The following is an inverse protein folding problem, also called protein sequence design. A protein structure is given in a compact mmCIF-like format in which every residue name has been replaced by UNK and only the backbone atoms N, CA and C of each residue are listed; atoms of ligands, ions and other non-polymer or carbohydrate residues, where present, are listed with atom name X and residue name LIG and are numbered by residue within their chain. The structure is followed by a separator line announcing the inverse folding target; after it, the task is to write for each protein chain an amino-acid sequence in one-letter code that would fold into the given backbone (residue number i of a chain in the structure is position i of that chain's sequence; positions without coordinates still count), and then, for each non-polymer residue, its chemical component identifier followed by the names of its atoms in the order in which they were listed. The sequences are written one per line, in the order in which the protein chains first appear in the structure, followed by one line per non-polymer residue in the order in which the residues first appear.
data_IF_003319952809
#
_entry.id   IF_003319952809
#
_cell.length_a   1.000
_cell.length_b   1.000
_cell.length_c   1.000
_cell.angle_alpha   90.00
_cell.angle_beta   90.00
_cell.angle_gamma   90.00
#
_symmetry.space_group_name_H-M   'P 1'
#
loop_
_entity.id
_entity.type
_entity.pdbx_description
1 polymer ?
#
# COMPACT_ATOMS: atom_id res chain seq x y z
N UNK A 1 20.34 -11.41 8.15
CA UNK A 1 21.10 -11.43 9.33
C UNK A 1 20.58 -12.41 10.61
N UNK A 2 21.11 -13.21 10.98
CA UNK A 2 20.91 -13.74 11.86
C UNK A 2 21.31 -13.75 13.32
N UNK A 3 20.96 -13.41 14.51
CA UNK A 3 21.50 -12.96 16.01
C UNK A 3 21.28 -14.23 16.87
N UNK A 4 22.46 -14.51 17.75
CA UNK A 4 22.21 -15.19 18.89
C UNK A 4 21.65 -14.41 20.13
N UNK A 5 20.96 -15.04 21.01
CA UNK A 5 20.66 -14.43 22.09
C UNK A 5 20.48 -15.83 23.30
N UNK A 6 20.44 -15.13 24.57
CA UNK A 6 20.48 -16.34 25.51
C UNK A 6 19.65 -16.04 26.57
N UNK A 7 18.83 -16.76 27.19
CA UNK A 7 17.55 -16.22 28.11
C UNK A 7 18.03 -17.37 29.58
N UNK A 8 18.14 -16.73 30.57
CA UNK A 8 18.20 -17.81 31.51
C UNK A 8 16.91 -17.99 32.14
N UNK A 9 16.21 -18.98 32.14
CA UNK A 9 15.80 -19.55 32.41
C UNK A 9 15.01 -20.99 33.29
N UNK A 10 14.56 -20.74 34.27
CA UNK A 10 13.63 -21.77 35.26
C UNK A 10 12.80 -22.69 34.41
N UNK A 11 12.79 -24.28 34.83
CA UNK A 11 12.04 -24.80 34.35
C UNK A 11 10.56 -24.80 35.14
N UNK A 12 10.54 -23.85 36.10
CA UNK A 12 9.30 -23.65 36.79
C UNK A 12 8.61 -22.56 36.23
N UNK A 13 9.30 -21.96 35.30
CA UNK A 13 8.54 -21.38 34.40
C UNK A 13 7.56 -21.47 33.75
N UNK A 14 8.06 -23.05 33.18
CA UNK A 14 6.89 -23.68 32.27
C UNK A 14 7.86 -23.16 30.70
N UNK A 15 6.91 -23.54 29.51
CA UNK A 15 6.97 -22.90 28.26
C UNK A 15 6.78 -21.14 27.62
N UNK A 16 7.82 -21.02 27.54
CA UNK A 16 7.49 -19.64 26.94
C UNK A 16 6.86 -19.37 25.54
N UNK A 17 5.22 -18.86 25.89
CA UNK A 17 4.40 -18.78 24.53
C UNK A 17 4.49 -17.66 24.31
N UNK A 18 5.30 -17.21 24.69
CA UNK A 18 5.41 -15.09 24.13
C UNK A 18 6.54 -14.66 24.03
N UNK A 19 6.80 -13.22 23.70
CA UNK A 19 8.38 -12.99 23.61
C UNK A 19 7.71 -10.98 23.72
N UNK A 20 8.07 -10.23 24.17
CA UNK A 20 7.93 -9.16 24.59
C UNK A 20 9.29 -8.73 23.45
N UNK A 21 9.34 -7.68 22.13
CA UNK A 21 10.13 -6.94 21.76
C UNK A 21 10.42 -5.60 22.00
N UNK A 22 11.59 -5.29 22.92
CA UNK A 22 11.95 -3.51 22.92
C UNK A 22 12.66 -3.08 21.87
N UNK A 23 12.52 -2.71 20.64
CA UNK A 23 13.97 -2.33 19.68
C UNK A 23 14.15 -0.86 20.75
N UNK A 24 15.35 -0.49 21.61
CA UNK A 24 15.83 0.58 21.96
C UNK A 24 16.68 1.17 20.76
N UNK A 25 17.66 0.98 19.94
CA UNK A 25 18.22 1.11 18.70
C UNK A 25 17.00 2.63 18.17
N UNK A 26 17.92 3.53 16.93
CA UNK A 26 17.24 4.61 16.77
C UNK A 26 16.41 4.15 15.21
N UNK A 27 16.64 3.26 14.66
CA UNK A 27 16.39 3.10 13.68
C UNK A 27 15.20 1.87 13.68
N UNK A 28 14.22 1.82 12.87
CA UNK A 28 13.23 0.20 12.99
C UNK A 28 14.20 -1.05 12.04
N UNK A 29 13.62 -2.22 12.67
CA UNK A 29 13.72 -3.66 11.96
C UNK A 29 13.01 -4.16 11.72
N UNK A 30 13.20 -5.40 10.67
CA UNK A 30 11.69 -6.04 10.20
C UNK A 30 12.60 -7.55 11.07
N UNK A 31 11.98 -7.51 11.70
CA UNK A 31 11.46 -8.89 12.80
C UNK A 31 11.10 -10.05 12.01
N UNK A 32 11.88 -11.19 11.06
CA UNK A 32 11.20 -11.93 10.84
C UNK A 32 10.64 -13.19 11.65
N UNK A 33 11.73 -14.11 12.48
CA UNK A 33 11.49 -15.16 13.34
C UNK A 33 12.17 -14.85 14.85
N UNK A 34 11.51 -15.86 15.82
CA UNK A 34 12.99 -16.00 16.93
C UNK A 34 12.25 -17.51 16.87
N UNK A 35 13.42 -18.26 17.20
CA UNK A 35 13.30 -19.48 17.87
C UNK A 35 14.15 -19.92 19.16
N UNK A 36 13.70 -20.54 19.71
CA UNK A 36 13.98 -21.16 20.85
C UNK A 36 14.55 -22.45 20.50
N UNK A 37 15.45 -22.88 20.93
CA UNK A 37 16.11 -24.25 20.76
C UNK A 37 16.35 -24.79 22.11
N UNK A 38 16.57 -26.19 22.51
CA UNK A 38 16.38 -26.94 23.83
C UNK A 38 15.52 -26.10 25.22
N UNK A 39 14.09 -26.02 24.82
CA UNK A 39 13.24 -25.27 25.97
C UNK A 39 13.15 -26.62 26.44
N UNK A 40 12.95 -27.05 27.79
CA UNK A 40 12.57 -28.18 28.78
C UNK A 40 11.58 -28.48 28.81
N UNK A 41 11.12 -29.66 28.46
CA UNK A 41 9.84 -30.44 28.14
C UNK A 41 9.51 -29.86 26.40
N UNK A 42 9.53 -29.25 26.12
CA UNK A 42 9.21 -29.31 24.48
C UNK A 42 10.08 -29.46 23.23
N UNK A 43 11.35 -29.13 23.31
CA UNK A 43 12.22 -28.94 22.17
C UNK A 43 12.07 -27.47 21.76
N UNK A 44 12.03 -27.46 20.49
CA UNK A 44 12.18 -26.16 19.64
C UNK A 44 10.94 -25.17 19.59
N UNK A 45 10.94 -23.83 20.04
CA UNK A 45 9.59 -23.21 19.85
C UNK A 45 9.82 -21.75 19.02
N UNK A 46 9.00 -21.91 18.00
CA UNK A 46 8.89 -21.07 16.77
C UNK A 46 7.84 -19.82 16.42
N UNK A 47 8.59 -18.72 17.23
CA UNK A 47 7.88 -17.44 16.68
C UNK A 47 7.99 -17.14 15.07
N UNK A 48 6.64 -16.92 14.73
CA UNK A 48 6.50 -16.66 12.98
C UNK A 48 6.19 -14.80 13.54
N UNK A 49 6.90 -13.78 13.23
CA UNK A 49 7.00 -12.14 14.02
C UNK A 49 6.70 -11.68 12.27
N UNK A 50 7.35 -12.15 10.85
CA UNK A 50 7.23 -11.09 9.81
C UNK A 50 6.14 -9.31 10.04
N UNK A 51 7.05 -9.02 10.88
CA UNK A 51 6.50 -7.66 11.37
C UNK A 51 7.64 -6.46 11.25
N UNK A 52 7.06 -5.43 11.30
CA UNK A 52 8.36 -4.15 11.69
C UNK A 52 7.98 -3.76 13.04
N UNK A 53 9.42 -3.67 14.08
CA UNK A 53 9.99 -3.41 15.13
C UNK A 53 10.18 -1.70 15.25
N UNK A 54 9.75 -1.37 15.44
CA UNK A 54 9.77 0.50 15.19
C UNK A 54 10.66 0.63 16.84
N UNK A 55 11.26 1.63 17.16
CA UNK A 55 11.94 2.26 18.45
C UNK A 55 11.06 2.45 19.49
N UNK A 56 10.95 1.69 20.50
CA UNK A 56 9.85 1.16 21.53
C UNK A 56 9.32 2.79 22.08
N UNK A 57 9.88 4.03 22.09
CA UNK A 57 9.69 5.29 22.18
C UNK A 57 8.05 5.74 21.15
N UNK A 58 8.44 4.70 20.32
CA UNK A 58 6.51 5.35 19.59
C UNK A 58 5.34 4.11 19.78
N UNK A 59 5.82 3.50 20.47
CA UNK A 59 4.56 2.63 21.52
C UNK A 59 4.22 3.05 22.32
N UNK A 60 3.02 2.79 22.90
CA UNK A 60 2.19 3.20 24.50
C UNK A 60 2.23 2.11 24.71
N UNK A 61 2.80 0.68 24.05
CA UNK A 61 2.29 -0.94 24.71
C UNK A 61 3.34 -1.09 24.21
N UNK A 62 3.78 -2.89 24.30
CA UNK A 62 4.91 -3.82 24.38
C UNK A 62 4.38 -4.49 23.32
N UNK A 63 5.63 -4.68 22.23
CA UNK A 63 5.09 -5.36 20.93
C UNK A 63 5.45 -6.83 21.24
N UNK A 64 4.31 -7.86 21.53
CA UNK A 64 4.37 -9.05 22.03
C UNK A 64 4.00 -10.31 20.76
N UNK A 65 4.96 -11.05 20.70
CA UNK A 65 4.28 -12.19 19.73
C UNK A 65 4.58 -13.38 20.30
N UNK A 66 3.36 -14.12 19.58
CA UNK A 66 2.82 -15.52 20.18
C UNK A 66 4.19 -17.04 19.88
N UNK A 67 4.16 -17.94 20.12
CA UNK A 67 4.37 -18.45 19.39
C UNK A 67 3.32 -19.18 18.67
N UNK A 68 3.90 -20.22 17.56
CA UNK A 68 3.22 -20.59 16.30
C UNK A 68 2.84 -21.50 16.73
N UNK A 69 2.36 -21.60 18.02
CA UNK A 69 0.88 -22.17 18.40
C UNK A 69 -0.98 -22.00 18.43
N UNK A 70 -1.56 -23.13 18.00
CA UNK A 70 -2.80 -22.33 17.81
C UNK A 70 -3.63 -23.10 18.67
N UNK A 71 -4.95 -21.86 19.31
CA UNK A 71 -5.54 -22.04 20.43
C UNK A 71 -6.92 -21.28 20.04
N UNK A 72 -7.93 -21.53 20.46
CA UNK A 72 -9.24 -21.34 20.16
C UNK A 72 -9.14 -19.88 22.05
N UNK A 73 -9.94 -19.02 21.62
CA UNK A 73 -10.01 -18.28 23.08
C UNK A 73 -10.22 -19.01 24.20
N UNK A 74 -11.05 -19.83 24.54
CA UNK A 74 -11.41 -20.96 25.44
C UNK A 74 -10.34 -21.81 26.01
N UNK A 75 -8.91 -21.90 25.30
CA UNK A 75 -8.00 -23.05 25.11
C UNK A 75 -6.79 -22.76 25.29
N UNK A 76 -6.57 -21.59 25.06
CA UNK A 76 -5.51 -20.41 25.38
C UNK A 76 -4.72 -19.88 27.19
N UNK A 77 -3.70 -21.19 26.98
CA UNK A 77 -3.12 -20.74 28.77
C UNK A 77 -3.55 -19.51 28.83
N UNK A 78 -4.23 -19.96 30.26
CA UNK A 78 -4.62 -18.59 31.30
C UNK A 78 -3.46 -17.24 30.95
N UNK A 79 -2.44 -17.60 31.21
CA UNK A 79 -1.28 -16.54 31.64
C UNK A 79 -1.00 -15.65 30.12
N UNK A 80 -1.33 -16.36 29.13
CA UNK A 80 -1.05 -15.47 27.69
C UNK A 80 -2.51 -14.55 27.82
N UNK A 81 -3.54 -14.95 27.84
CA UNK A 81 -4.63 -13.77 27.44
C UNK A 81 -4.73 -12.28 27.74
N UNK A 82 -4.14 -12.04 29.12
CA UNK A 82 -4.10 -10.50 29.05
C UNK A 82 -3.35 -10.21 27.72
N UNK A 83 -2.44 -10.57 26.96
CA UNK A 83 -1.41 -10.05 26.26
C UNK A 83 -1.89 -10.20 25.26
N UNK A 84 -2.72 -11.08 24.83
CA UNK A 84 -3.73 -11.44 23.68
C UNK A 84 -4.83 -10.24 23.72
N UNK A 85 -5.37 -9.98 24.47
CA UNK A 85 -6.37 -8.36 24.78
C UNK A 85 -5.28 -7.59 24.90
N UNK A 86 -4.72 -6.98 25.06
CA UNK A 86 -3.53 -5.96 25.44
C UNK A 86 -3.53 -5.90 23.48
N UNK A 87 -2.88 -7.01 23.19
CA UNK A 87 -2.58 -7.11 21.21
C UNK A 87 -3.92 -6.07 20.35
N UNK A 88 -5.27 -7.12 21.11
CA UNK A 88 -5.98 -6.96 19.91
C UNK A 88 -6.71 -5.25 20.19
N UNK A 89 -6.37 -5.21 21.76
CA UNK A 89 -6.70 -3.39 21.79
C UNK A 89 -5.98 -2.36 21.21
N UNK A 90 -4.91 -2.65 21.02
CA UNK A 90 -3.81 -1.67 20.49
C UNK A 90 -3.80 -2.02 18.79
N UNK A 91 -4.54 -2.86 18.32
CA UNK A 91 -4.65 -3.30 17.08
C UNK A 91 -5.94 -2.46 16.50
N UNK A 92 -7.09 -2.49 17.57
CA UNK A 92 -8.17 -1.79 17.03
C UNK A 92 -8.16 -0.64 17.64
N UNK A 93 -7.28 -0.16 18.37
CA UNK A 93 -6.80 1.38 18.50
C UNK A 93 -8.12 2.46 18.66
N UNK A 94 -9.21 2.01 19.38
CA UNK A 94 -10.15 2.79 20.10
C UNK A 94 -9.69 3.79 20.35
N UNK A 95 -8.83 4.04 21.41
CA UNK A 95 -8.34 5.02 22.05
C UNK A 95 -7.46 6.09 21.22
N UNK A 96 -6.97 5.84 19.57
CA UNK A 96 -6.07 6.78 19.54
C UNK A 96 -6.96 7.83 18.45
N UNK A 97 -6.47 9.24 18.80
CA UNK A 97 -7.49 9.79 18.25
C UNK A 97 -6.72 11.05 17.47
N UNK A 98 -5.80 10.88 17.23
CA UNK A 98 -4.66 11.62 16.55
C UNK A 98 -4.64 10.70 14.93
N UNK A 99 -4.33 11.67 13.97
CA UNK A 99 -3.69 10.78 12.72
C UNK A 99 -2.73 9.52 12.84
N UNK A 100 -2.80 8.89 11.96
CA UNK A 100 -2.46 7.96 12.42
C UNK A 100 -1.07 7.94 11.37
N UNK A 101 0.33 7.11 12.09
CA UNK A 101 0.84 7.16 11.46
C UNK A 101 1.64 6.48 11.11
N UNK A 102 3.05 6.28 10.61
CA UNK A 102 3.61 5.20 9.46
C UNK A 102 3.97 3.96 10.64
N UNK A 103 4.22 4.31 11.11
CA UNK A 103 4.70 2.97 12.56
C UNK A 103 3.27 2.08 13.43
N UNK A 104 2.35 2.95 13.33
CA UNK A 104 0.66 2.44 13.70
C UNK A 104 0.43 1.52 13.05
N UNK A 105 -0.29 0.60 13.76
CA UNK A 105 -0.39 -0.96 13.38
C UNK A 105 -2.33 -1.12 13.63
N UNK A 106 -3.19 0.26 13.28
CA UNK A 106 -4.36 0.43 13.81
C UNK A 106 -5.06 -0.03 12.75
N UNK A 107 -6.23 -1.13 13.26
CA UNK A 107 -6.68 -1.39 12.23
C UNK A 107 -8.17 -1.13 12.26
N UNK A 108 -8.64 0.40 11.95
CA UNK A 108 -9.85 0.65 12.23
C UNK A 108 -10.97 1.19 11.13
N UNK A 109 -12.28 1.57 10.92
CA UNK A 109 -13.15 1.39 9.79
C UNK A 109 -13.68 3.10 9.50
N UNK A 110 -13.78 3.53 8.76
CA UNK A 110 -14.10 4.78 8.09
C UNK A 110 -14.98 4.49 6.53
N UNK A 111 -15.81 5.66 6.35
CA UNK A 111 -16.41 5.28 5.14
C UNK A 111 -15.32 6.08 3.39
N UNK A 112 -15.78 5.85 2.57
CA UNK A 112 -15.25 6.57 1.24
C UNK A 112 -15.46 8.18 1.56
N UNK A 113 -15.18 8.70 2.00
CA UNK A 113 -15.22 10.47 1.97
C UNK A 113 -13.96 11.07 1.99
N UNK A 114 -13.10 10.29 1.29
CA UNK A 114 -11.57 10.54 0.94
C UNK A 114 -11.37 11.05 -0.79
N UNK A 115 -12.64 10.58 -1.48
CA UNK A 115 -12.76 10.81 -2.93
C UNK A 115 -12.65 12.24 -3.09
N UNK A 116 -13.10 13.09 -3.17
CA UNK A 116 -13.34 14.28 -3.04
C UNK A 116 -12.52 15.49 -2.58
N UNK A 117 -12.32 16.58 -3.45
CA UNK A 117 -11.56 17.78 -3.03
C UNK A 117 -12.46 18.68 -2.94
N UNK A 118 -13.30 19.12 -2.12
CA UNK A 118 -14.33 20.39 -2.05
C UNK A 118 -13.67 21.57 -2.26
N UNK A 119 -11.88 21.65 -1.32
CA UNK A 119 -11.58 22.88 -1.44
C UNK A 119 -11.20 23.78 -2.90
N UNK A 120 -11.07 22.62 -3.75
CA UNK A 120 -10.80 23.02 -5.39
C UNK A 120 -12.26 23.61 -6.19
N UNK A 121 -13.33 23.62 -5.48
CA UNK A 121 -14.66 23.95 -5.99
C UNK A 121 -15.77 22.74 -6.15
N UNK A 122 -16.54 23.18 -6.80
CA UNK A 122 -17.88 22.38 -6.77
C UNK A 122 -17.69 20.86 -7.98
N UNK A 123 -16.89 21.08 -8.59
CA UNK A 123 -16.93 20.52 -9.63
C UNK A 123 -16.00 18.81 -9.21
N UNK A 124 -15.29 19.29 -8.14
CA UNK A 124 -14.40 18.28 -7.16
C UNK A 124 -15.05 17.80 -5.98
N UNK A 125 -16.20 18.04 -5.51
CA UNK A 125 -17.07 17.34 -4.46
C UNK A 125 -17.58 16.20 -5.66
N UNK A 126 -17.58 15.42 -4.25
CA UNK A 126 -18.00 13.86 -4.39
C UNK A 126 -18.96 13.22 -2.88
N UNK A 127 -19.94 12.50 -3.26
CA UNK A 127 -20.54 12.04 -2.09
C UNK A 127 -19.82 11.27 -0.94
N UNK A 128 -20.29 11.20 -0.01
CA UNK A 128 -19.84 10.32 0.82
C UNK A 128 -20.28 8.92 0.00
N UNK A 129 -19.89 7.52 0.49
CA UNK A 129 -19.96 6.62 -0.39
C UNK A 129 -19.97 5.33 1.42
N UNK A 130 -21.15 4.77 1.52
CA UNK A 130 -21.04 4.07 2.60
C UNK A 130 -21.56 5.15 3.92
N UNK A 131 -22.70 4.02 5.02
CA UNK A 131 -23.61 5.07 6.03
C UNK A 131 -24.59 5.31 5.61
N UNK A 132 -25.07 5.83 4.54
CA UNK A 132 -26.65 6.13 4.34
C UNK A 132 -27.29 4.74 3.35
N UNK A 133 -28.32 4.83 3.31
CA UNK A 133 -29.50 4.14 2.41
C UNK A 133 -29.16 4.50 0.90
N UNK A 134 -28.70 5.94 0.69
CA UNK A 134 -28.66 6.28 -0.66
C UNK A 134 -27.35 6.09 -1.16
N UNK A 135 -26.43 5.92 -0.82
CA UNK A 135 -24.72 5.68 -0.98
C UNK A 135 -24.76 4.31 0.20
N UNK A 136 -24.85 3.39 0.02
CA UNK A 136 -24.49 2.09 0.57
C UNK A 136 -23.11 1.36 -0.19
N UNK A 137 -22.21 0.83 0.75
CA UNK A 137 -21.10 1.42 0.27
C UNK A 137 -19.92 0.69 0.96
N UNK A 138 -18.95 -0.48 1.14
CA UNK A 138 -18.22 -0.98 1.91
C UNK A 138 -17.45 -0.32 2.59
N UNK A 139 -16.97 -0.76 3.59
CA UNK A 139 -15.93 0.44 4.68
C UNK A 139 -14.01 0.06 4.23
N UNK A 140 -13.46 1.41 4.19
CA UNK A 140 -12.29 1.01 3.64
C UNK A 140 -11.41 1.18 5.30
N UNK A 141 -10.16 0.76 5.20
CA UNK A 141 -9.15 1.09 5.96
C UNK A 141 -9.23 2.62 6.47
N UNK A 142 -9.11 2.96 7.95
CA UNK A 142 -9.36 4.19 8.33
C UNK A 142 -7.64 4.73 8.24
N UNK A 143 -7.55 6.22 8.28
CA UNK A 143 -6.68 7.15 7.94
C UNK A 143 -6.59 8.30 9.01
N UNK A 144 -7.60 8.92 9.82
CA UNK A 144 -7.49 9.98 10.85
C UNK A 144 -6.79 11.21 10.24
N UNK A 145 -6.56 11.41 8.78
CA UNK A 145 -6.54 12.36 8.26
C UNK A 145 -7.57 13.53 8.80
N UNK A 146 -7.22 15.10 8.97
CA UNK A 146 -7.47 16.07 9.29
C UNK A 146 -9.21 16.37 7.93
N UNK A 147 -10.37 16.55 8.78
CA UNK A 147 -11.72 17.20 8.03
C UNK A 147 -10.98 18.27 7.02
N UNK A 148 -11.88 18.37 5.84
CA UNK A 148 -11.73 19.41 5.24
C UNK A 148 -12.23 20.14 5.51
N UNK A 149 -11.71 21.49 4.51
CA UNK A 149 -12.13 22.97 5.81
C UNK A 149 -13.37 23.28 5.01
N UNK A 150 -13.65 22.80 3.91
CA UNK A 150 -14.57 23.62 3.05
C UNK A 150 -16.21 22.52 3.71
N UNK A 151 -15.93 20.56 3.94
CA UNK A 151 -16.85 20.21 3.70
C UNK A 151 -16.57 19.17 5.00
N UNK A 152 -16.88 19.33 6.53
CA UNK A 152 -16.34 18.39 7.64
C UNK A 152 -16.47 17.29 7.72
N UNK A 153 -17.77 16.76 6.88
CA UNK A 153 -17.44 15.31 6.26
C UNK A 153 -17.00 14.26 5.60
N UNK A 154 -16.00 15.30 4.99
CA UNK A 154 -14.67 15.03 3.77
C UNK A 154 -13.57 14.69 4.35
N UNK A 155 -12.62 13.46 4.06
CA UNK A 155 -11.33 13.64 4.70
C UNK A 155 -10.34 14.93 3.75
N UNK A 156 -9.36 15.63 4.19
CA UNK A 156 -8.55 15.98 3.82
C UNK A 156 -8.09 15.38 3.01
N UNK A 157 -7.98 15.74 1.58
CA UNK A 157 -6.69 14.90 0.32
C UNK A 157 -5.22 15.12 0.64
N UNK A 158 -4.81 14.22 0.46
CA UNK A 158 -3.67 14.09 0.00
C UNK A 158 -3.29 14.04 -1.39
N UNK A 159 -2.65 15.27 -1.82
CA UNK A 159 -2.20 14.90 -3.22
C UNK A 159 -1.57 14.03 -3.60
N UNK A 160 -2.13 13.54 -4.76
CA UNK A 160 -1.37 12.34 -5.57
C UNK A 160 -0.33 11.83 -6.00
N UNK A 161 0.44 12.97 -5.88
CA UNK A 161 2.16 12.30 -5.47
C UNK A 161 2.44 11.68 -4.43
N UNK A 162 1.59 12.03 -3.74
CA UNK A 162 1.68 11.39 -2.35
C UNK A 162 0.69 10.34 -1.68
N UNK A 163 -0.22 9.21 -2.63
CA UNK A 163 -0.90 8.98 -2.35
C UNK A 163 -0.56 7.11 -1.85
N UNK A 164 0.97 6.93 -2.24
CA UNK A 164 2.05 6.66 -1.54
C UNK A 164 2.04 6.51 0.08
N UNK A 165 1.59 7.34 0.83
CA UNK A 165 1.68 7.68 1.88
C UNK A 165 0.05 7.78 2.35
N UNK A 166 -0.70 7.38 2.20
CA UNK A 166 -1.47 6.55 2.76
C UNK A 166 -1.63 6.00 3.48
N UNK A 167 -2.11 6.47 4.77
CA UNK A 167 -1.59 4.98 5.59
C UNK A 167 -2.58 3.38 5.45
N UNK A 168 -1.80 3.20 5.93
CA UNK A 168 -2.07 1.24 6.04
C UNK A 168 -1.20 1.17 7.38
N UNK A 169 -2.12 -0.03 7.62
CA UNK A 169 -1.03 -0.39 9.19
C UNK A 169 -0.08 -1.22 8.59
N UNK A 170 0.95 -0.77 9.46
CA UNK A 170 2.60 -0.90 9.43
C UNK A 170 3.14 -2.00 8.66
N UNK A 171 2.44 -3.33 8.76
CA UNK A 171 2.86 -4.33 8.05
C UNK A 171 1.95 -5.15 7.25
N UNK A 172 0.98 -4.50 6.79
CA UNK A 172 0.44 -4.61 5.50
C UNK A 172 0.62 -3.46 4.34
N UNK A 173 1.30 -2.34 4.53
CA UNK A 173 2.28 -1.68 3.82
C UNK A 173 3.53 -2.54 2.49
N UNK A 174 3.06 -2.84 1.68
CA UNK A 174 4.15 -3.80 1.14
C UNK A 174 5.82 -3.44 1.40
N UNK A 175 6.42 -4.38 1.50
CA UNK A 175 7.58 -4.42 1.20
C UNK A 175 8.31 -3.63 0.10
N UNK A 176 9.59 -2.88 0.25
CA UNK A 176 9.94 -2.25 -1.16
C UNK A 176 10.03 -3.22 -2.49
N UNK A 177 9.55 -4.36 -2.43
CA UNK A 177 9.99 -5.78 -3.21
C UNK A 177 8.83 -5.39 -3.84
N UNK A 178 7.63 -5.07 -3.39
CA UNK A 178 6.28 -5.41 -4.47
C UNK A 178 5.61 -4.54 -5.26
N UNK A 179 5.61 -4.49 -6.65
CA UNK A 179 5.31 -3.64 -7.72
C UNK A 179 3.98 -3.08 -7.80
N UNK A 180 3.11 -3.78 -6.57
CA UNK A 180 1.81 -3.04 -6.95
C UNK A 180 1.29 -1.62 -6.68
N UNK A 181 1.91 -1.17 -5.39
CA UNK A 181 2.13 0.39 -5.15
C UNK A 181 2.58 1.51 -6.36
N UNK A 182 3.73 0.62 -6.60
CA UNK A 182 4.22 1.28 -8.14
C UNK A 182 3.56 1.39 -9.46
N UNK A 183 2.45 0.73 -9.84
CA UNK A 183 1.68 1.16 -10.53
C UNK A 183 0.62 2.47 -10.77
N UNK A 184 0.07 1.89 -9.40
CA UNK A 184 -0.72 3.24 -9.24
C UNK A 184 -0.32 5.05 -9.28
N UNK A 185 0.95 5.15 -8.36
CA UNK A 185 1.76 6.53 -8.34
C UNK A 185 1.98 6.44 -9.67
N UNK A 186 2.83 5.42 -10.56
CA UNK A 186 3.38 5.55 -11.88
C UNK A 186 2.27 6.10 -13.05
N UNK A 187 1.23 5.08 -12.83
CA UNK A 187 0.19 4.94 -14.34
C UNK A 187 -0.68 6.74 -14.07
N UNK A 188 -0.33 7.58 -12.57
CA UNK A 188 -0.98 8.41 -13.25
C UNK A 188 -0.11 10.30 -13.05
N UNK A 189 1.22 9.90 -12.34
CA UNK A 189 2.04 10.76 -12.42
C UNK A 189 2.02 10.83 -14.18
N UNK A 190 1.89 9.76 -14.64
CA UNK A 190 2.19 9.40 -16.15
C UNK A 190 1.12 9.99 -16.94
N UNK A 191 0.12 9.86 -16.03
CA UNK A 191 -1.32 10.58 -16.80
C UNK A 191 -1.38 11.72 -16.60
N UNK A 192 -0.99 12.77 -15.38
CA UNK A 192 -1.13 13.77 -15.63
C UNK A 192 0.31 14.65 -16.41
N UNK A 193 1.09 14.11 -17.03
CA UNK A 193 2.85 14.47 -17.63
C UNK A 193 2.31 14.24 -19.20
N UNK A 194 1.74 13.56 -19.38
CA UNK A 194 1.16 12.74 -20.69
C UNK A 194 0.07 13.24 -21.29
N UNK A 195 -0.83 13.33 -20.23
CA UNK A 195 -2.35 14.02 -20.61
C UNK A 195 -2.25 15.54 -21.54
N UNK A 196 -1.30 16.49 -21.00
CA UNK A 196 -1.25 17.44 -21.23
C UNK A 196 -0.58 17.88 -22.98
N UNK A 197 1.14 17.05 -22.60
CA UNK A 197 1.84 16.20 -23.51
C UNK A 197 0.72 15.73 -24.90
N UNK A 198 0.15 15.08 -25.29
CA UNK A 198 -1.15 14.57 -25.50
C UNK A 198 -2.15 15.36 -26.27
N UNK A 199 -2.94 15.95 -25.63
CA UNK A 199 -3.55 17.52 -25.44
C UNK A 199 -2.87 18.83 -26.59
N UNK A 200 -1.48 18.83 -26.61
CA UNK A 200 -0.82 19.84 -27.21
C UNK A 200 -0.22 19.12 -28.29
N UNK A 201 0.39 17.95 -28.46
CA UNK A 201 0.38 17.04 -29.92
C UNK A 201 -0.41 16.52 -30.57
N UNK A 202 -1.50 16.59 -29.92
CA UNK A 202 -2.89 16.48 -30.47
C UNK A 202 -3.90 17.41 -30.36
N UNK A 203 -3.55 18.21 -31.27
CA UNK A 203 -4.61 19.82 -31.15
C UNK A 203 -5.86 19.37 -31.27
N UNK A 204 -6.99 19.44 -30.39
CA UNK A 204 -8.06 19.39 -30.44
C UNK A 204 -8.94 18.47 -31.35
N UNK A 205 -9.26 17.18 -30.27
CA UNK A 205 -10.65 16.62 -30.27
C UNK A 205 -10.13 15.57 -31.49
N UNK A 206 -9.18 15.63 -32.51
CA UNK A 206 -10.06 14.54 -34.00
C UNK A 206 -9.54 13.07 -33.45
N UNK A 207 -10.99 12.44 -33.27
CA UNK A 207 -11.59 11.36 -33.66
C UNK A 207 -10.44 10.48 -34.25
N UNK A 208 -10.17 9.03 -33.47
CA UNK A 208 -9.82 7.85 -34.47
C UNK A 208 -10.68 7.82 -35.87
N UNK A 209 -10.23 8.18 -37.41
CA UNK A 209 -11.11 8.09 -38.19
C UNK A 209 -11.53 6.23 -38.62
N UNK A 210 -10.59 5.24 -37.89
CA UNK A 210 -10.55 4.05 -38.44
C UNK A 210 -9.72 3.33 -37.24
N UNK A 211 -10.09 2.22 -37.14
CA UNK A 211 -9.53 0.67 -36.25
C UNK A 211 -8.19 0.77 -36.86
N UNK A 212 -8.07 1.30 -37.82
CA UNK A 212 -6.05 0.82 -38.13
C UNK A 212 -5.33 2.40 -37.43
N UNK A 213 -6.42 2.88 -37.25
CA UNK A 213 -5.41 4.30 -36.65
C UNK A 213 -5.59 4.11 -35.18
N UNK A 214 -6.51 3.18 -34.43
CA UNK A 214 -6.23 2.40 -33.15
C UNK A 214 -5.08 1.57 -32.71
N UNK A 215 -5.24 0.69 -34.24
CA UNK A 215 -3.69 0.02 -34.07
C UNK A 215 -2.22 0.71 -34.52
N UNK A 216 -2.22 1.26 -35.34
CA UNK A 216 -0.95 2.25 -35.12
C UNK A 216 -0.31 2.63 -33.96
N UNK A 217 -1.42 2.66 -32.58
CA UNK A 217 -0.46 3.28 -31.27
C UNK A 217 0.19 1.92 -30.99
N UNK A 218 0.38 1.05 -31.59
CA UNK A 218 0.94 -0.66 -30.71
C UNK A 218 1.93 -0.82 -31.98
N UNK A 219 2.07 -0.56 -33.69
CA UNK A 219 2.80 -0.68 -34.75
C UNK A 219 3.67 0.44 -35.24
N UNK A 220 3.42 1.32 -34.79
CA UNK A 220 4.03 2.96 -35.77
C UNK A 220 5.10 3.73 -35.03
N UNK A 221 6.53 3.50 -35.34
CA UNK A 221 7.26 4.56 -34.60
C UNK A 221 7.30 6.01 -34.86
N UNK A 222 6.15 6.34 -35.20
CA UNK A 222 5.82 7.59 -35.30
C UNK A 222 5.06 8.19 -34.34
N UNK A 223 4.30 7.09 -33.52
CA UNK A 223 3.18 7.71 -32.74
C UNK A 223 4.54 7.56 -31.08
N UNK A 224 5.24 7.57 -31.13
CA UNK A 224 6.96 7.27 -30.28
C UNK A 224 6.16 8.92 -29.76
N UNK A 225 6.15 8.79 -28.62
CA UNK A 225 6.23 10.36 -28.09
C UNK A 225 7.39 9.81 -27.12
N UNK A 226 8.17 11.38 -27.54
CA UNK A 226 9.48 11.91 -26.52
C UNK A 226 9.02 11.92 -25.23
N UNK A 227 8.95 11.27 -24.01
CA UNK A 227 8.68 11.63 -22.53
C UNK A 227 8.95 13.45 -22.80
N UNK A 228 7.63 13.82 -22.33
CA UNK A 228 7.93 15.28 -21.88
C UNK A 228 8.71 15.91 -20.82
N UNK A 229 9.53 17.17 -21.14
CA UNK A 229 10.57 17.38 -19.72
C UNK A 229 9.61 17.75 -18.93
N UNK A 230 9.01 17.10 -17.56
CA UNK A 230 8.38 17.55 -16.61
C UNK A 230 8.57 17.77 -15.50
N UNK A 231 8.68 18.99 -14.40
CA UNK A 231 8.70 18.68 -13.36
C UNK A 231 8.31 17.08 -12.33
N UNK A 232 6.83 16.84 -13.05
CA UNK A 232 6.32 15.65 -12.28
C UNK A 232 6.87 14.52 -12.72
N UNK A 233 8.00 14.12 -13.94
CA UNK A 233 8.57 13.11 -14.37
C UNK A 233 9.81 12.98 -13.71
N UNK A 234 10.47 14.34 -13.39
CA UNK A 234 11.78 14.46 -12.68
C UNK A 234 11.91 13.77 -11.14
N UNK A 235 10.60 14.33 -10.54
CA UNK A 235 9.72 13.35 -9.14
C UNK A 235 9.80 12.58 -9.27
N UNK A 236 9.20 11.46 -10.06
CA UNK A 236 8.80 10.48 -10.36
C UNK A 236 10.34 9.74 -10.51
N UNK A 237 11.19 10.19 -11.26
CA UNK A 237 12.45 9.76 -12.16
C UNK A 237 13.41 9.61 -10.73
N UNK A 238 13.32 10.67 -9.72
CA UNK A 238 13.79 10.64 -8.30
C UNK A 238 13.11 9.69 -7.00
N UNK A 239 12.17 9.73 -7.01
CA UNK A 239 11.80 8.37 -6.63
C UNK A 239 11.50 7.17 -7.05
N UNK A 240 11.25 6.57 -8.18
CA UNK A 240 11.24 5.25 -8.77
C UNK A 240 12.79 4.79 -9.29
N UNK A 241 13.64 5.69 -9.73
CA UNK A 241 14.82 5.34 -10.69
C UNK A 241 14.44 4.93 -12.39
N UNK A 242 15.21 4.81 -12.39
CA UNK A 242 15.12 5.04 -14.08
C UNK A 242 14.54 3.92 -14.97
N UNK A 243 14.97 2.46 -13.95
CA UNK A 243 14.67 0.98 -14.78
C UNK A 243 13.41 1.05 -14.60
N UNK A 244 13.00 1.33 -13.34
CA UNK A 244 11.20 1.36 -13.52
C UNK A 244 10.79 2.21 -13.99
N UNK A 245 10.80 3.43 -14.21
CA UNK A 245 9.81 4.23 -15.17
C UNK A 245 9.89 3.81 -16.92
N UNK A 246 10.97 3.34 -17.16
CA UNK A 246 11.78 2.33 -18.81
C UNK A 246 10.00 1.35 -18.51
N UNK A 247 10.33 0.48 -17.43
CA UNK A 247 9.76 -0.53 -17.86
C UNK A 247 8.08 -0.42 -17.76
N UNK A 248 7.62 0.64 -17.12
CA UNK A 248 6.18 1.68 -16.73
C UNK A 248 5.90 1.94 -18.14
N UNK A 249 6.50 2.76 -18.83
CA UNK A 249 6.50 3.60 -19.67
C UNK A 249 6.71 2.96 -21.13
N UNK A 250 7.74 2.03 -21.06
CA UNK A 250 8.26 0.98 -22.01
C UNK A 250 8.60 1.61 -23.08
N UNK A 251 9.81 2.57 -22.22
CA UNK A 251 10.60 3.69 -23.06
C UNK A 251 12.20 2.76 -23.45
N UNK A 252 12.35 2.89 -25.05
CA UNK A 252 12.85 2.64 -25.67
C UNK A 252 14.54 3.19 -25.53
N UNK A 253 15.37 2.73 -25.89
CA UNK A 253 16.97 3.42 -26.07
C UNK A 253 17.14 4.57 -26.63
N UNK A 254 15.80 4.95 -27.11
CA UNK A 254 15.77 6.55 -28.10
C UNK A 254 14.94 7.37 -27.18
N UNK A 255 14.69 6.82 -25.97
CA UNK A 255 13.73 7.99 -25.10
C UNK A 255 12.05 8.08 -25.56
N UNK A 256 11.61 7.25 -26.31
CA UNK A 256 10.09 7.15 -26.77
C UNK A 256 9.37 5.64 -26.17
N UNK A 257 8.17 6.57 -25.86
CA UNK A 257 7.36 5.06 -24.83
C UNK A 257 6.43 4.15 -26.12
N UNK A 258 6.99 2.91 -26.09
CA UNK A 258 6.53 2.52 -26.90
C UNK A 258 5.19 1.09 -26.06
N UNK A 259 3.74 1.36 -26.93
CA UNK A 259 2.68 0.83 -26.44
C UNK A 259 2.45 -0.52 -26.71
N UNK A 260 2.72 -1.67 -25.80
CA UNK A 260 2.69 -2.92 -26.15
C UNK A 260 1.85 -3.83 -26.93
N UNK A 261 1.54 -4.42 -27.82
CA UNK A 261 0.60 -4.74 -28.92
C UNK A 261 -0.28 -5.54 -27.61
N UNK A 262 -2.00 -5.56 -27.40
CA UNK A 262 -2.50 -6.15 -26.76
C UNK A 262 -2.48 -7.82 -27.23
N UNK A 263 -2.55 -9.25 -26.04
CA UNK A 263 -2.39 -10.04 -26.35
C UNK A 263 -4.17 -10.39 -27.56
N UNK A 264 -5.26 -9.94 -26.94
CA UNK A 264 -6.31 -10.13 -27.25
C UNK A 264 -6.06 -9.77 -28.90
N UNK A 265 -5.29 -8.62 -29.54
CA UNK A 265 -4.95 -8.93 -31.34
C UNK A 265 -3.48 -9.23 -31.68
N UNK A 266 -3.00 -9.89 -31.02
CA UNK A 266 -1.68 -10.37 -31.41
C UNK A 266 -1.48 -11.19 -32.36
N UNK A 267 -2.55 -12.12 -32.28
CA UNK A 267 -2.69 -13.16 -33.12
C UNK A 267 -3.77 -13.00 -34.12
N UNK A 268 -5.00 -12.22 -33.40
CA UNK A 268 -6.02 -11.68 -34.81
C UNK A 268 -6.65 -10.03 -34.72
N UNK A 269 -5.98 -9.27 -35.24
CA UNK A 269 -6.63 -7.69 -35.34
C UNK A 269 -8.20 -7.57 -35.33
N UNK A 270 -9.10 -8.84 -35.74
CA UNK A 270 -10.68 -8.61 -35.64
C UNK A 270 -10.84 -9.43 -34.77
N UNK A 271 -10.21 -10.45 -33.94
CA UNK A 271 -11.14 -11.72 -32.99
C UNK A 271 -12.20 -11.33 -32.40
N UNK A 272 -11.46 -9.46 -31.75
CA UNK A 272 -12.44 -9.24 -30.49
C UNK A 272 -14.29 -8.73 -31.40
N UNK A 273 -14.40 -8.98 -32.86
CA UNK A 273 -15.76 -8.17 -33.44
C UNK A 273 -16.75 -9.32 -33.63
N UNK A 274 -15.63 -10.32 -33.58
CA UNK A 274 -16.81 -12.01 -33.71
C UNK A 274 -17.67 -12.15 -32.58
N UNK A 275 -18.55 -12.35 -32.59
CA UNK A 275 -19.76 -12.42 -31.37
C UNK A 275 -19.10 -14.07 -30.25
N UNK A 276 -18.62 -14.58 -31.22
CA UNK A 276 -17.58 -16.01 -30.00
C UNK A 276 -16.56 -15.07 -29.12
N UNK A 277 -16.03 -14.27 -29.43
CA UNK A 277 -15.38 -13.34 -27.98
C UNK A 277 -15.59 -12.92 -27.53
#
# INVERSE_FOLDING_TARGET
SIFRVEFDWDEEYGVAGAVIVKNKHRVQFYLKSITLDDVPGRGRVHFVCNSWVYPAKKYKYDRVFFSNDTYLPSQMPEALKPYRQEELNSLRGDNVRRKLKEHDRVYGYDFYNDLGDPNKGKMYERPVLGGSQEYPYPRRGRTSRNKNKKDPRTESRVPLIFSIDIYVPRDERFGHLKMSDFYAYALKAVGKSLVPTLKTKFKKDVPFESFKDTYKLYDDEEVNMKLPKSKHLEKLRKKLGNELIKELLRIDEAGFMKLPRPEVIKANDSAWRTDEE
#
